data_IF_760150524697
#
_entry.id   IF_760150524697
#
_cell.length_a   1.000
_cell.length_b   1.000
_cell.length_c   1.000
_cell.angle_alpha   90.00
_cell.angle_beta   90.00
_cell.angle_gamma   90.00
#
_symmetry.space_group_name_H-M   'P 1'
#
loop_
_entity.id
_entity.type
_entity.pdbx_description
1 polymer ?
#
# COMPACT_ATOMS: atom_id res chain seq x y z
N UNK A 1 7.02 27.46 -5.98
CA UNK A 1 7.61 27.37 -4.32
C UNK A 1 8.51 26.65 -4.78
N UNK A 2 10.16 26.77 -4.28
CA UNK A 2 11.78 26.04 -4.03
C UNK A 2 11.25 24.85 -3.28
N UNK A 3 10.63 23.65 -3.65
CA UNK A 3 10.80 22.28 -2.36
C UNK A 3 12.49 22.66 -1.98
N UNK A 4 12.44 22.68 -0.68
CA UNK A 4 13.86 22.32 0.11
C UNK A 4 14.74 21.26 -0.34
N UNK A 5 15.85 20.54 -0.64
CA UNK A 5 16.41 19.26 -0.58
C UNK A 5 16.13 18.76 0.73
N UNK A 6 15.77 19.08 1.88
CA UNK A 6 15.02 18.41 3.07
C UNK A 6 13.94 17.48 2.37
N UNK A 7 13.06 17.83 1.95
CA UNK A 7 11.63 18.02 1.42
C UNK A 7 11.59 16.78 0.21
N UNK A 8 12.54 16.58 -0.52
CA UNK A 8 12.43 16.33 -1.93
C UNK A 8 13.24 14.78 -1.45
N UNK A 9 13.85 14.30 -0.69
CA UNK A 9 14.84 13.52 0.35
C UNK A 9 13.89 12.77 1.29
N UNK A 10 13.24 13.58 2.18
CA UNK A 10 11.93 12.89 2.34
C UNK A 10 10.93 11.99 1.73
N UNK A 11 10.40 12.59 0.65
CA UNK A 11 9.57 12.32 -0.19
C UNK A 11 9.60 11.08 -0.71
N UNK A 12 11.04 10.68 -1.28
CA UNK A 12 11.18 9.41 -1.73
C UNK A 12 11.55 8.79 -0.46
N UNK A 13 12.10 8.82 0.41
CA UNK A 13 12.23 8.00 1.36
C UNK A 13 10.69 7.47 1.80
N UNK A 14 9.64 7.78 2.06
CA UNK A 14 7.94 8.12 2.22
C UNK A 14 7.13 6.78 1.51
N UNK A 15 7.65 7.27 0.01
CA UNK A 15 7.44 6.42 -0.96
C UNK A 15 7.85 5.30 -0.87
N UNK A 16 9.13 4.87 -0.89
CA UNK A 16 9.44 3.80 -0.15
C UNK A 16 9.09 3.09 0.45
N UNK A 17 8.92 3.44 1.64
CA UNK A 17 8.42 3.06 3.12
C UNK A 17 7.09 2.90 2.55
N UNK A 18 5.96 3.37 1.62
CA UNK A 18 4.92 3.43 1.75
C UNK A 18 4.96 1.78 0.80
N UNK A 19 5.72 1.48 -0.37
CA UNK A 19 6.11 0.46 -1.03
C UNK A 19 6.16 -0.74 0.06
N UNK A 20 7.56 -0.83 0.73
CA UNK A 20 7.84 -1.78 1.48
C UNK A 20 6.80 -2.69 2.48
N UNK A 21 5.76 -1.41 3.25
CA UNK A 21 4.82 -1.96 3.80
C UNK A 21 3.26 -2.52 3.26
N UNK A 22 3.50 -2.54 1.98
CA UNK A 22 2.83 -3.46 1.16
C UNK A 22 3.30 -4.73 1.29
N UNK A 23 4.69 -4.48 0.66
CA UNK A 23 5.61 -5.65 0.66
C UNK A 23 5.57 -6.54 1.69
N UNK A 24 5.52 -5.81 2.53
CA UNK A 24 5.73 -6.64 4.17
C UNK A 24 4.38 -7.75 4.62
N UNK A 25 3.57 -7.46 3.66
CA UNK A 25 2.34 -8.65 3.53
C UNK A 25 2.90 -9.91 2.84
N UNK A 26 4.05 -10.09 1.97
CA UNK A 26 4.51 -11.18 1.31
C UNK A 26 4.90 -12.25 2.58
N UNK A 27 5.79 -11.69 4.00
CA UNK A 27 5.44 -13.03 5.04
C UNK A 27 4.56 -13.42 5.63
N UNK A 28 3.26 -12.31 5.87
CA UNK A 28 2.12 -12.68 6.19
C UNK A 28 1.06 -13.44 5.41
N UNK A 29 1.37 -13.38 4.23
CA UNK A 29 1.00 -14.68 3.23
C UNK A 29 1.73 -15.90 3.02
N UNK A 30 2.88 -15.86 2.96
CA UNK A 30 3.46 -17.05 3.39
C UNK A 30 3.40 -17.54 4.78
N UNK A 31 2.90 -17.33 6.00
CA UNK A 31 2.74 -17.83 7.16
C UNK A 31 1.29 -17.91 7.18
N UNK A 32 0.25 -17.66 6.46
CA UNK A 32 -0.81 -17.99 6.17
C UNK A 32 -0.97 -19.44 4.94
N UNK A 33 -0.32 -19.47 4.04
CA UNK A 33 -0.26 -20.71 4.00
C UNK A 33 0.75 -22.19 4.14
N UNK A 34 1.79 -21.31 5.46
CA UNK A 34 2.07 -22.84 5.82
C UNK A 34 0.72 -23.15 7.22
N UNK A 35 0.08 -22.46 7.48
CA UNK A 35 -1.11 -22.71 8.29
C UNK A 35 -1.26 -21.51 9.79
N UNK A 36 -0.21 -20.90 9.69
CA UNK A 36 -0.26 -19.87 10.63
C UNK A 36 -0.73 -18.05 10.53
N UNK A 37 -2.36 -18.74 10.32
CA UNK A 37 -3.26 -17.64 9.47
C UNK A 37 -3.14 -16.48 10.93
N UNK A 38 -2.57 -15.02 10.09
CA UNK A 38 -2.52 -14.27 10.34
C UNK A 38 -3.82 -13.12 10.78
N UNK A 39 -3.83 -12.64 11.46
CA UNK A 39 -5.09 -11.46 11.46
C UNK A 39 -6.06 -10.75 10.25
N UNK A 40 -7.08 -11.45 9.76
CA UNK A 40 -7.39 -10.79 8.07
C UNK A 40 -7.44 -9.47 8.02
N UNK A 41 -8.29 -8.99 9.13
CA UNK A 41 -8.75 -7.40 9.15
C UNK A 41 -7.66 -6.30 9.00
N UNK A 42 -6.25 -6.58 9.14
CA UNK A 42 -5.32 -5.27 9.13
C UNK A 42 -5.15 -5.42 6.97
N UNK A 43 -4.52 -6.26 7.03
CA UNK A 43 -4.53 -6.29 4.84
C UNK A 43 -6.09 -6.25 4.36
N UNK A 44 -7.36 -6.60 5.09
CA UNK A 44 -8.53 -6.06 4.42
C UNK A 44 -8.70 -4.32 4.54
N UNK A 45 -8.35 -3.83 5.71
CA UNK A 45 -8.47 -2.43 5.94
C UNK A 45 -7.47 -1.57 4.87
N UNK A 46 -6.58 -1.84 5.29
CA UNK A 46 -4.96 -1.71 3.90
C UNK A 46 -5.49 -1.49 2.76
N UNK A 47 -6.26 -2.95 1.77
CA UNK A 47 -6.94 -3.35 0.59
C UNK A 47 -7.79 -1.72 0.26
N UNK A 48 -8.66 -1.42 1.42
CA UNK A 48 -9.98 -0.54 0.79
C UNK A 48 -9.43 0.68 1.39
N UNK A 49 -8.17 0.81 2.12
CA UNK A 49 -7.48 2.40 2.19
C UNK A 49 -6.94 2.62 1.05
N UNK A 50 -5.89 1.54 0.43
CA UNK A 50 -5.24 2.08 -0.74
C UNK A 50 -6.13 2.28 -2.33
N UNK A 51 -7.22 1.59 -2.38
CA UNK A 51 -8.37 1.06 -3.48
C UNK A 51 -8.91 2.92 -3.10
N UNK A 52 -9.29 3.57 -1.80
CA UNK A 52 -10.20 4.65 -1.88
C UNK A 52 -8.67 6.03 -2.43
N UNK A 53 -7.52 5.48 -1.79
CA UNK A 53 -6.49 6.65 -2.69
C UNK A 53 -6.48 6.40 -3.81
N UNK A 54 -6.74 5.49 -4.43
CA UNK A 54 -6.24 4.92 -6.28
C UNK A 54 -7.43 5.86 -6.65
N UNK A 55 -8.78 5.76 -6.06
CA UNK A 55 -10.15 6.51 -6.91
C UNK A 55 -9.52 7.76 -6.75
N UNK A 56 -9.11 8.26 -5.59
CA UNK A 56 -8.84 9.84 -5.12
C UNK A 56 -8.29 10.70 -6.08
N UNK A 57 -7.04 9.90 -6.23
CA UNK A 57 -5.77 10.21 -7.25
C UNK A 57 -6.17 10.19 -8.39
N UNK A 58 -6.64 9.30 -8.79
CA UNK A 58 -7.43 9.40 -10.70
C UNK A 58 -8.36 10.16 -11.06
N UNK A 59 -9.52 10.45 -9.71
CA UNK A 59 -10.37 11.48 -10.08
C UNK A 59 -10.35 12.43 -9.60
N UNK A 60 -9.22 13.07 -9.31
CA UNK A 60 -8.61 14.51 -8.80
C UNK A 60 -8.42 15.43 -10.26
N UNK A 61 -8.59 16.64 -10.26
CA UNK A 61 -8.65 17.19 -11.15
C UNK A 61 -7.36 17.29 -12.45
N UNK A 62 -6.34 17.14 -11.39
CA UNK A 62 -4.89 17.06 -11.69
C UNK A 62 -4.85 15.81 -11.29
N UNK A 63 -5.13 14.82 -12.15
CA UNK A 63 -4.33 12.90 -11.91
C UNK A 63 -3.46 13.13 -10.87
N UNK A 64 -3.06 12.57 -9.69
CA UNK A 64 -2.21 12.22 -8.70
C UNK A 64 -1.52 10.93 -9.30
N UNK A 65 -1.16 10.92 -10.22
CA UNK A 65 -0.27 9.23 -10.52
C UNK A 65 0.30 9.04 -9.85
N UNK A 66 1.85 9.58 -8.66
CA UNK A 66 2.19 9.37 -8.01
C UNK A 66 1.50 8.50 -6.70
N UNK A 67 0.77 9.23 -6.31
CA UNK A 67 -0.02 8.79 -4.86
C UNK A 67 -0.78 7.35 -5.66
N UNK A 68 -1.88 7.65 -7.06
CA UNK A 68 -2.37 6.23 -7.30
C UNK A 68 -1.09 4.78 -7.63
N UNK A 69 0.01 5.05 -7.85
CA UNK A 69 0.58 4.33 -7.96
C UNK A 69 1.45 3.75 -7.11
N UNK A 70 1.96 4.84 -5.90
CA UNK A 70 1.98 4.14 -4.38
C UNK A 70 1.18 3.11 -3.60
N UNK A 71 0.12 3.12 -4.03
CA UNK A 71 -1.08 2.51 -3.06
C UNK A 71 -1.91 1.17 -4.06
N UNK A 72 -1.50 1.01 -5.02
CA UNK A 72 -1.85 0.14 -6.11
C UNK A 72 -1.25 -1.07 -5.97
N UNK A 73 0.01 -1.75 -5.30
CA UNK A 73 0.56 -2.34 -4.67
C UNK A 73 -0.31 -2.87 -3.70
N UNK A 74 -0.21 -1.87 -2.29
CA UNK A 74 -1.46 -2.34 -1.21
C UNK A 74 -2.47 -3.03 -1.72
N UNK A 75 -3.33 -2.33 -2.61
CA UNK A 75 -4.52 -3.18 -2.95
C UNK A 75 -4.36 -4.76 -3.08
N UNK A 76 -3.40 -5.17 -4.38
CA UNK A 76 -2.97 -6.59 -4.78
C UNK A 76 -2.55 -7.40 -3.22
N UNK A 77 -1.84 -6.81 -2.72
CA UNK A 77 -0.63 -7.58 -1.68
C UNK A 77 -2.34 -7.41 -0.23
N UNK A 78 -2.35 -6.60 -0.14
CA UNK A 78 -3.75 -6.40 1.11
C UNK A 78 -4.89 -7.55 0.64
N UNK A 79 -4.98 -7.38 0.02
CA UNK A 79 -6.27 -8.69 -0.90
C UNK A 79 -6.03 -10.15 -1.02
N UNK A 80 -4.75 -10.17 -1.49
CA UNK A 80 -4.05 -11.76 -1.36
C UNK A 80 -4.18 -12.34 0.22
N UNK A 81 -3.19 -11.18 1.39
CA UNK A 81 -2.85 -11.55 2.18
C UNK A 81 -4.58 -11.59 3.02
N UNK A 82 -5.26 -10.99 2.81
CA UNK A 82 -6.91 -11.33 3.09
C UNK A 82 -7.18 -12.39 2.52
N UNK A 83 -7.05 -13.06 1.79
CA UNK A 83 -7.87 -14.00 1.25
C UNK A 83 -7.14 -15.40 1.73
N UNK A 84 -6.01 -15.64 2.15
CA UNK A 84 -5.56 -16.63 2.29
C UNK A 84 -5.16 -16.57 3.97
N UNK A 85 -5.19 -15.44 4.51
CA UNK A 85 -5.47 -15.14 6.00
C UNK A 85 -7.33 -16.09 6.50
N UNK A 86 -7.91 -16.24 5.66
CA UNK A 86 -9.12 -16.87 5.49
C UNK A 86 -9.05 -18.82 5.76
#
# INVERSE_FOLDING_TARGET
MQETNFIKYLSWIATVMAVLMYVSYIPQIADNLAGSKANPLQPLVAAINCTLWVIYALKKNHRDIPVALANFPGIVFGLIAFVTAI
#
